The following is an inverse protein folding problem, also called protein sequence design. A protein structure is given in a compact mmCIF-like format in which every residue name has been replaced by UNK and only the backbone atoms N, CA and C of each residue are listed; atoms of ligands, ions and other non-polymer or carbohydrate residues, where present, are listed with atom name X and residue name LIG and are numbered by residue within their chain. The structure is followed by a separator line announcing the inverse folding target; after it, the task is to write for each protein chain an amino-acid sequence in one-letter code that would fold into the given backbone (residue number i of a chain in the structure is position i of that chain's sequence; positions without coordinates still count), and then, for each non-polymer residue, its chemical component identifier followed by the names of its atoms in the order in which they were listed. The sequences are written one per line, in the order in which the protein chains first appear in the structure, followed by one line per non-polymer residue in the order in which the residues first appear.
data_IF_720758704905
#
_entry.id   IF_720758704905
#
_cell.length_a   1.000
_cell.length_b   1.000
_cell.length_c   1.000
_cell.angle_alpha   90.00
_cell.angle_beta   90.00
_cell.angle_gamma   90.00
#
_symmetry.space_group_name_H-M   'P 1'
#
loop_
_entity.id
_entity.type
_entity.pdbx_description
1 polymer ?
#
# COMPACT_ATOMS: atom_id res chain seq x y z
N UNK A 1 7.89 57.88 1.78
CA UNK A 1 8.73 56.66 1.94
C UNK A 1 8.31 55.47 1.89
N UNK A 2 8.77 54.40 1.19
CA UNK A 2 7.52 53.37 0.84
C UNK A 2 8.11 52.05 1.52
N UNK A 3 8.01 51.71 2.64
CA UNK A 3 8.59 50.36 3.19
C UNK A 3 8.27 49.22 2.88
N UNK A 4 9.28 48.47 2.93
CA UNK A 4 8.67 46.95 2.10
C UNK A 4 8.59 45.49 3.65
N UNK A 5 7.50 45.11 3.02
CA UNK A 5 7.06 44.15 4.09
C UNK A 5 7.15 42.55 3.52
N UNK A 6 8.10 42.09 3.80
CA UNK A 6 8.05 40.45 3.14
C UNK A 6 7.65 39.66 4.14
N UNK A 7 6.51 38.71 3.83
CA UNK A 7 5.86 37.66 4.77
C UNK A 7 6.61 35.94 4.21
N UNK A 8 7.08 35.16 5.25
CA UNK A 8 6.89 33.91 4.51
C UNK A 8 6.05 33.13 5.69
N UNK A 9 5.68 32.47 4.36
CA UNK A 9 4.73 30.77 5.09
C UNK A 9 5.30 30.05 4.61
N UNK A 10 5.93 28.61 5.82
CA UNK A 10 6.00 27.59 5.45
C UNK A 10 5.36 26.67 5.67
N UNK A 11 4.75 25.80 4.71
CA UNK A 11 3.65 24.83 4.97
C UNK A 11 4.41 23.44 5.80
N UNK A 12 3.22 22.71 6.71
CA UNK A 12 3.54 21.64 7.12
C UNK A 12 3.85 19.91 6.12
N UNK A 13 4.18 19.40 6.28
CA UNK A 13 4.09 17.53 5.74
C UNK A 13 2.66 17.42 6.50
N UNK A 14 1.90 17.04 5.28
CA UNK A 14 0.60 16.45 5.80
C UNK A 14 0.39 14.84 5.34
N UNK A 15 -0.12 14.25 6.14
CA UNK A 15 0.41 12.33 5.65
C UNK A 15 -0.62 12.38 4.51
N UNK A 16 -0.26 11.39 3.77
CA UNK A 16 -0.48 10.69 2.58
C UNK A 16 -1.79 9.83 2.86
N UNK A 17 -2.59 10.08 2.09
CA UNK A 17 -3.90 9.18 1.68
C UNK A 17 -3.68 7.82 0.61
N UNK A 18 -4.25 6.82 1.65
CA UNK A 18 -4.73 5.73 0.99
C UNK A 18 -5.88 5.46 0.87
N UNK A 19 -6.22 5.13 -0.62
CA UNK A 19 -8.09 4.51 -0.52
C UNK A 19 -7.91 3.49 -1.34
N UNK A 20 -9.32 3.10 -1.60
CA UNK A 20 -9.68 2.07 -2.55
C UNK A 20 -10.75 2.31 -3.18
N UNK A 21 -10.36 2.96 -4.24
CA UNK A 21 -11.25 3.68 -5.59
C UNK A 21 -11.98 2.46 -6.56
N UNK A 22 -12.41 2.46 -7.49
CA UNK A 22 -12.99 1.63 -8.57
C UNK A 22 -11.97 0.65 -9.55
N UNK A 23 -11.79 -0.17 -9.03
CA UNK A 23 -10.44 -1.22 -9.42
C UNK A 23 -10.13 -1.32 -8.82
N UNK A 24 -10.03 -0.82 -6.96
CA UNK A 24 -9.14 -1.29 -6.21
C UNK A 24 -9.76 -2.57 -5.10
N UNK A 25 -8.75 -2.69 -4.26
CA UNK A 25 -8.78 -3.59 -3.33
C UNK A 25 -8.45 -3.61 -2.35
N UNK A 26 -8.40 -4.13 -1.12
CA UNK A 26 -7.98 -3.85 0.09
C UNK A 26 -8.02 -5.46 0.24
N UNK A 27 -8.29 -5.93 -0.07
CA UNK A 27 -9.19 -7.61 -0.01
C UNK A 27 -8.52 -8.55 -0.55
N UNK A 28 -8.74 -10.03 -0.17
CA UNK A 28 -8.13 -10.88 -1.27
C UNK A 28 -8.45 -12.15 -0.24
N UNK A 29 -8.56 -13.27 -0.90
CA UNK A 29 -8.79 -14.59 -0.55
C UNK A 29 -7.74 -15.40 -1.47
N UNK A 30 -7.78 -16.92 -0.54
CA UNK A 30 -7.17 -18.03 -1.83
C UNK A 30 -8.15 -19.17 -0.31
N UNK A 31 -8.15 -20.48 -1.28
CA UNK A 31 -8.86 -21.55 -0.94
C UNK A 31 -7.80 -22.56 -1.35
N UNK A 32 -7.42 -23.76 -0.30
CA UNK A 32 -6.65 -24.31 -0.62
C UNK A 32 -6.95 -25.28 -1.68
N UNK A 33 -6.17 -26.34 -2.24
CA UNK A 33 -6.19 -26.90 -3.46
C UNK A 33 -6.89 -26.17 -4.62
N UNK A 34 -7.48 -24.82 -4.52
CA UNK A 34 -7.91 -23.86 -5.69
C UNK A 34 -7.40 -22.94 -6.51
N UNK A 35 -7.35 -22.79 -7.74
CA UNK A 35 -6.12 -21.99 -8.65
C UNK A 35 -5.08 -21.77 -8.47
N UNK A 36 -4.02 -22.94 -7.89
CA UNK A 36 -3.20 -23.16 -7.44
C UNK A 36 -1.99 -22.66 -9.23
N UNK A 37 -0.94 -22.19 -8.52
CA UNK A 37 -0.10 -21.45 -9.86
C UNK A 37 0.77 -23.14 -10.40
N UNK A 38 0.43 -23.18 -11.66
CA UNK A 38 0.72 -24.89 -11.79
C UNK A 38 1.87 -25.05 -12.20
N UNK A 39 2.96 -23.64 -11.65
CA UNK A 39 4.48 -23.73 -11.52
C UNK A 39 5.32 -24.13 -10.40
N UNK A 40 4.53 -22.91 -9.68
CA UNK A 40 5.57 -22.88 -8.03
C UNK A 40 4.52 -23.71 -6.93
N UNK A 41 3.10 -23.89 -7.86
CA UNK A 41 2.17 -24.65 -6.13
C UNK A 41 1.79 -23.48 -5.16
N UNK A 42 1.95 -22.39 -5.48
CA UNK A 42 1.28 -21.29 -4.49
C UNK A 42 -0.30 -21.03 -4.86
N UNK A 43 -0.52 -20.48 -3.79
CA UNK A 43 -1.83 -19.82 -3.97
C UNK A 43 -2.09 -18.07 -4.04
N UNK A 44 -1.96 -17.41 -4.99
CA UNK A 44 -2.28 -16.33 -5.08
C UNK A 44 -3.61 -15.34 -5.20
N UNK A 45 -3.37 -14.30 -4.69
CA UNK A 45 -4.31 -13.01 -4.68
C UNK A 45 -3.35 -11.92 -4.77
N UNK A 46 -4.50 -10.53 -5.66
CA UNK A 46 -3.60 -9.74 -6.22
C UNK A 46 -4.89 -8.67 -5.95
N UNK A 47 -4.36 -7.20 -5.87
CA UNK A 47 -5.05 -6.13 -6.06
C UNK A 47 -4.53 -4.66 -6.05
N UNK A 48 -5.15 -3.54 -6.01
CA UNK A 48 -4.37 -2.38 -5.83
C UNK A 48 -4.90 -1.32 -5.13
N UNK A 49 -3.88 -0.34 -4.45
CA UNK A 49 -4.36 0.98 -3.47
C UNK A 49 -4.29 2.00 -4.47
N UNK A 50 -5.07 2.56 -4.10
CA UNK A 50 -4.82 4.49 -4.61
C UNK A 50 -4.18 4.79 -3.61
N UNK A 51 -3.03 5.79 -3.57
CA UNK A 51 -2.36 6.85 -2.95
C UNK A 51 -2.09 7.95 -3.26
N UNK A 52 -2.71 8.96 -2.92
CA UNK A 52 -2.23 10.88 -3.04
C UNK A 52 -1.77 11.14 -2.05
N UNK A 53 -1.18 12.43 -2.80
CA UNK A 53 -0.38 13.31 -1.34
C UNK A 53 -0.86 14.92 -1.79
N UNK A 54 -0.80 15.58 -0.82
CA UNK A 54 -0.99 17.43 -1.11
C UNK A 54 -0.45 18.26 -1.11
N UNK A 55 0.77 17.50 -0.81
CA UNK A 55 2.18 18.13 -0.37
C UNK A 55 2.83 18.21 -2.01
N UNK A 56 2.84 19.61 -2.14
CA UNK A 56 3.61 19.93 -4.09
C UNK A 56 4.57 19.48 -4.10
N UNK A 57 5.92 19.45 -2.85
CA UNK A 57 7.11 19.15 -2.26
C UNK A 57 7.43 17.67 -2.59
N UNK A 58 6.36 16.60 -2.56
CA UNK A 58 6.29 15.28 -2.25
C UNK A 58 5.58 14.65 -3.44
N UNK A 59 6.19 13.30 -3.71
CA UNK A 59 5.09 12.26 -4.09
C UNK A 59 4.85 10.85 -3.44
N UNK A 60 3.51 11.17 -3.63
CA UNK A 60 2.50 10.15 -3.30
C UNK A 60 3.34 8.61 -3.73
N UNK A 61 3.73 7.75 -2.84
CA UNK A 61 4.14 6.50 -3.15
C UNK A 61 4.61 5.11 -1.91
N UNK A 62 3.82 4.22 -2.11
CA UNK A 62 3.86 2.99 -1.34
C UNK A 62 5.44 2.52 -1.08
N UNK A 63 5.69 2.33 0.70
CA UNK A 63 6.83 2.03 0.70
C UNK A 63 6.75 0.08 0.04
N UNK A 64 8.15 0.08 -1.01
CA UNK A 64 7.59 -1.27 -0.91
C UNK A 64 8.03 -2.99 -0.06
N UNK A 65 7.13 -3.78 -0.13
CA UNK A 65 7.34 -4.48 1.20
C UNK A 65 7.37 -4.70 2.09
N UNK A 66 5.60 -4.65 2.41
CA UNK A 66 5.18 -4.89 3.57
C UNK A 66 5.74 -5.18 4.90
N UNK A 67 5.49 -5.13 6.36
CA UNK A 67 6.26 -6.13 7.38
C UNK A 67 4.52 -6.34 7.80
N UNK A 68 4.77 -8.02 8.04
CA UNK A 68 3.55 -8.63 9.00
C UNK A 68 3.42 -7.84 10.25
N UNK A 69 2.08 -7.27 10.12
CA UNK A 69 1.73 -7.17 11.85
C UNK A 69 0.74 -8.46 11.96
N UNK A 70 0.75 -9.12 13.22
CA UNK A 70 0.20 -10.21 13.63
C UNK A 70 -1.62 -9.36 14.37
N UNK A 71 -1.80 -7.90 14.25
CA UNK A 71 -3.07 -7.54 14.68
C UNK A 71 -3.82 -7.93 14.07
N UNK A 72 -4.64 -8.37 14.93
CA UNK A 72 -6.58 -9.02 14.38
C UNK A 72 -6.17 -10.40 13.50
N UNK A 73 -4.71 -10.65 13.31
CA UNK A 73 -4.85 -12.13 12.76
C UNK A 73 -4.61 -13.09 13.54
N UNK A 74 -4.94 -14.65 13.19
CA UNK A 74 -5.40 -15.79 14.25
C UNK A 74 -3.86 -16.38 14.22
N UNK A 75 -2.66 -15.97 13.42
CA UNK A 75 -1.51 -16.68 13.76
C UNK A 75 -0.55 -15.70 14.00
N UNK A 76 0.57 -15.87 15.09
CA UNK A 76 1.40 -15.09 14.87
C UNK A 76 2.44 -14.53 14.20
N UNK A 77 2.54 -15.39 13.00
CA UNK A 77 3.39 -15.59 12.46
C UNK A 77 2.72 -15.66 10.76
N UNK A 78 3.38 -14.81 10.15
CA UNK A 78 2.89 -15.07 8.36
C UNK A 78 3.20 -16.10 7.88
N UNK A 79 1.65 -16.89 7.15
CA UNK A 79 2.09 -18.11 6.59
C UNK A 79 2.35 -17.99 5.05
N UNK A 80 2.08 -17.10 4.59
CA UNK A 80 2.62 -16.30 3.48
C UNK A 80 3.12 -15.12 3.33
N UNK A 81 3.62 -14.39 1.81
CA UNK A 81 4.05 -13.23 2.10
C UNK A 81 3.16 -12.05 0.99
N UNK A 82 3.32 -10.79 1.65
CA UNK A 82 2.19 -9.45 1.12
C UNK A 82 3.30 -8.74 0.32
N UNK A 83 3.67 -8.29 -0.87
CA UNK A 83 4.62 -7.47 -1.00
C UNK A 83 3.48 -6.07 -2.05
N UNK A 84 4.22 -5.50 -2.05
CA UNK A 84 3.06 -3.95 -2.88
C UNK A 84 3.96 -3.23 -3.72
N UNK A 85 3.96 -3.00 -4.79
CA UNK A 85 4.67 -1.77 -5.70
C UNK A 85 4.62 -0.56 -5.16
N UNK A 86 5.93 0.23 -5.40
CA UNK A 86 5.54 1.94 -5.10
C UNK A 86 4.44 2.60 -5.23
N UNK A 87 3.47 1.65 -6.58
CA UNK A 87 2.22 2.76 -7.40
C UNK A 87 1.28 1.81 -6.55
N UNK A 88 1.53 0.65 -5.46
CA UNK A 88 0.26 0.35 -4.91
C UNK A 88 -0.31 -0.67 -5.79
N UNK A 89 0.34 -1.92 -6.34
CA UNK A 89 0.13 -3.06 -6.95
C UNK A 89 0.00 -3.98 -5.77
N UNK A 90 -0.54 -4.85 -5.04
CA UNK A 90 -0.15 -5.97 -4.31
C UNK A 90 -0.61 -7.08 -4.77
N UNK A 91 0.91 -8.05 -4.09
CA UNK A 91 0.40 -9.32 -4.53
C UNK A 91 0.76 -10.49 -2.65
N UNK A 92 -0.73 -11.11 -2.65
CA UNK A 92 -0.32 -12.61 -1.59
C UNK A 92 0.06 -13.19 -2.10
N UNK A 93 0.62 -14.79 -1.60
CA UNK A 93 1.52 -15.37 -2.21
C UNK A 93 1.60 -16.17 -0.75
N UNK A 94 1.34 -17.86 -0.55
CA UNK A 94 1.52 -18.69 0.23
C UNK A 94 1.32 -19.86 -1.05
N UNK A 95 1.93 -20.77 -0.11
CA UNK A 95 2.35 -22.34 -0.68
C UNK A 95 1.40 -23.27 0.29
#
# INVERSE_FOLDING_TARGET
TTSEVTITINGADDPSEITVGEGDSDMGEVTEDVDVAPESNDLMATGTLTITDVDANDVAAFQPNGTFNPEGSTNYTALGMLTITDDGEWTYVVD
#
